data_IF_827807095674
#
_entry.id   IF_827807095674
#
_cell.length_a   1.000
_cell.length_b   1.000
_cell.length_c   1.000
_cell.angle_alpha   90.00
_cell.angle_beta   90.00
_cell.angle_gamma   90.00
#
_symmetry.space_group_name_H-M   'P 1'
#
loop_
_entity.id
_entity.type
_entity.pdbx_description
1 polymer ?
#
# COMPACT_ATOMS: atom_id res chain seq x y z
N UNK A 1 11.53 -20.04 -6.86
CA UNK A 1 10.57 -19.34 -7.57
C UNK A 1 9.24 -19.60 -8.16
N UNK A 2 8.79 -18.31 -8.10
CA UNK A 2 7.06 -18.15 -8.27
C UNK A 2 6.44 -19.74 -9.61
N UNK A 3 5.81 -20.60 -8.74
CA UNK A 3 5.33 -21.36 -10.00
C UNK A 3 4.91 -20.76 -10.82
N UNK A 4 4.41 -21.75 -12.09
CA UNK A 4 4.14 -21.46 -13.15
C UNK A 4 2.98 -20.56 -13.97
N UNK A 5 1.93 -20.87 -12.59
CA UNK A 5 0.58 -19.97 -12.89
C UNK A 5 0.76 -18.30 -12.38
N UNK A 6 2.14 -17.94 -11.26
CA UNK A 6 1.99 -16.45 -11.28
C UNK A 6 2.08 -15.46 -11.59
N UNK A 7 1.71 -14.48 -11.59
CA UNK A 7 1.92 -13.43 -12.98
C UNK A 7 2.57 -12.53 -11.79
N UNK A 8 3.67 -12.82 -11.84
CA UNK A 8 4.91 -11.61 -11.53
C UNK A 8 4.85 -10.38 -11.92
N UNK A 9 4.56 -10.14 -13.41
CA UNK A 9 4.82 -8.56 -14.05
C UNK A 9 3.51 -7.71 -13.38
N UNK A 10 2.44 -8.66 -12.89
CA UNK A 10 1.29 -7.61 -12.47
C UNK A 10 1.56 -7.32 -11.34
N UNK A 11 1.84 -8.41 -10.48
CA UNK A 11 2.05 -8.36 -8.80
C UNK A 11 3.26 -7.45 -9.08
N UNK A 12 4.43 -7.29 -9.48
CA UNK A 12 5.48 -5.53 -9.27
C UNK A 12 4.15 -4.62 -9.79
N UNK A 13 3.61 -4.70 -10.72
CA UNK A 13 3.03 -3.24 -11.18
C UNK A 13 1.65 -3.09 -9.78
N UNK A 14 1.21 -3.88 -9.59
CA UNK A 14 0.73 -3.76 -8.29
C UNK A 14 1.24 -2.91 -6.97
N UNK A 15 2.45 -3.81 -6.55
CA UNK A 15 3.31 -3.28 -5.99
C UNK A 15 3.69 -1.58 -5.91
N UNK A 16 4.29 -1.20 -7.01
CA UNK A 16 4.59 -0.20 -7.57
C UNK A 16 3.79 1.15 -7.31
N UNK A 17 2.33 0.29 -7.83
CA UNK A 17 1.24 1.32 -7.34
C UNK A 17 0.75 1.17 -6.17
N UNK A 18 1.23 0.21 -5.16
CA UNK A 18 0.46 0.84 -3.78
C UNK A 18 1.69 1.71 -3.30
N UNK A 19 2.60 1.36 -3.63
CA UNK A 19 4.04 2.46 -2.62
C UNK A 19 3.73 3.80 -3.13
N UNK A 20 2.77 4.03 -4.56
CA UNK A 20 2.72 5.32 -5.24
C UNK A 20 2.42 6.51 -4.16
N UNK A 21 2.75 7.69 -4.27
CA UNK A 21 2.28 9.23 -3.19
C UNK A 21 0.97 8.97 -3.08
N UNK A 22 0.63 9.01 -4.55
CA UNK A 22 -1.13 9.10 -4.43
C UNK A 22 -2.19 7.97 -3.77
N UNK A 23 -1.50 6.54 -3.69
CA UNK A 23 -2.32 5.87 -3.11
C UNK A 23 -1.89 5.81 -1.51
N UNK A 24 -0.78 6.55 -1.23
CA UNK A 24 -0.45 6.92 0.10
C UNK A 24 -1.34 7.50 0.65
N UNK A 25 -1.56 8.83 0.09
CA UNK A 25 -2.48 9.44 0.59
C UNK A 25 -4.63 8.86 0.65
N UNK A 26 -4.86 8.15 -0.66
CA UNK A 26 -5.84 7.54 -0.24
C UNK A 26 -5.83 6.38 1.36
N UNK A 27 -4.91 6.07 1.31
CA UNK A 27 -4.42 5.00 2.26
C UNK A 27 -4.87 6.02 3.61
N UNK A 28 -4.05 7.12 3.99
CA UNK A 28 -4.27 8.03 4.92
C UNK A 28 -5.12 8.90 5.36
N UNK A 29 -6.10 8.90 4.25
CA UNK A 29 -7.66 9.44 4.39
C UNK A 29 -8.68 8.10 4.47
N UNK A 30 -8.35 7.20 4.10
CA UNK A 30 -9.35 5.64 4.58
C UNK A 30 -10.17 6.03 5.51
N UNK A 31 -11.40 5.99 5.56
CA UNK A 31 -11.83 5.85 7.05
C UNK A 31 -12.17 7.30 7.90
N UNK A 32 -11.96 8.35 7.09
CA UNK A 32 -12.38 9.59 7.90
C UNK A 32 -13.55 9.91 7.69
N UNK A 33 -14.41 9.78 6.88
CA UNK A 33 -15.63 10.17 5.98
C UNK A 33 -16.58 9.44 7.06
N UNK A 34 -16.39 8.05 7.18
CA UNK A 34 -17.46 6.73 7.68
C UNK A 34 -17.39 7.00 9.04
N UNK A 35 -15.84 7.40 9.75
CA UNK A 35 -15.66 6.61 10.89
C UNK A 35 -15.33 7.98 12.23
N UNK A 36 -14.86 9.16 11.42
CA UNK A 36 -14.27 10.64 11.50
C UNK A 36 -12.79 10.09 12.30
N UNK A 37 -12.52 9.27 11.57
CA UNK A 37 -10.99 9.15 11.98
C UNK A 37 -9.83 8.24 10.64
N UNK A 38 -8.90 8.17 10.92
CA UNK A 38 -8.14 7.94 9.42
C UNK A 38 -7.98 6.28 10.03
N UNK A 39 -8.47 5.14 9.27
CA UNK A 39 -8.02 3.55 9.58
C UNK A 39 -6.33 2.97 9.55
N UNK A 40 -5.81 3.68 8.77
CA UNK A 40 -5.00 3.32 8.12
C UNK A 40 -3.80 4.01 8.51
N UNK A 41 -2.28 3.69 8.61
CA UNK A 41 -0.96 4.77 8.66
C UNK A 41 -0.39 3.98 7.70
N UNK A 42 -0.23 5.46 6.80
CA UNK A 42 0.62 4.79 5.37
C UNK A 42 2.00 4.72 5.91
N UNK A 43 2.84 3.67 5.36
CA UNK A 43 4.38 3.45 5.77
C UNK A 43 5.15 3.11 4.61
N UNK A 44 4.64 3.38 3.24
CA UNK A 44 5.92 3.53 2.36
C UNK A 44 7.25 3.86 2.35
N UNK A 45 8.48 3.30 2.07
CA UNK A 45 9.29 3.97 2.09
C UNK A 45 9.99 3.78 3.75
N UNK A 46 9.28 3.00 4.59
CA UNK A 46 9.96 3.05 5.99
C UNK A 46 10.12 1.45 5.84
N UNK A 47 10.79 1.38 7.12
CA UNK A 47 11.76 -0.07 7.58
C UNK A 47 10.94 -0.44 8.83
N UNK A 48 11.34 -1.91 8.93
CA UNK A 48 10.97 -2.33 10.06
C UNK A 48 11.40 -1.61 11.68
N UNK A 49 12.61 -1.00 11.09
CA UNK A 49 13.89 -0.50 12.38
C UNK A 49 12.93 0.93 12.55
N UNK A 50 11.99 2.11 11.78
CA UNK A 50 11.42 2.94 12.07
C UNK A 50 10.24 2.57 13.13
N UNK A 51 9.86 1.66 13.27
CA UNK A 51 8.78 1.33 14.49
C UNK A 51 9.27 1.08 15.84
#
# INVERSE_FOLDING_TARGET
ANGPRVNAAGGKVLADFMLSPEVQQVIKTFGVDKYGQPLFVPIAGKKDEDF
#
